data_IF_499624431778
#
_entry.id   IF_499624431778
#
_cell.length_a   1.000
_cell.length_b   1.000
_cell.length_c   1.000
_cell.angle_alpha   90.00
_cell.angle_beta   90.00
_cell.angle_gamma   90.00
#
_symmetry.space_group_name_H-M   'P 1'
#
loop_
_entity.id
_entity.type
_entity.pdbx_description
1 polymer ?
#
# COMPACT_ATOMS: atom_id res chain seq x y z
N UNK A 1 11.46 -12.28 3.31
CA UNK A 1 10.75 -11.95 2.26
C UNK A 1 11.03 -11.05 1.52
N UNK A 2 11.59 -11.15 0.20
CA UNK A 2 11.40 -9.87 -0.86
C UNK A 2 9.94 -9.72 -1.32
N UNK A 3 9.65 -8.14 -1.57
CA UNK A 3 8.68 -7.48 -1.98
C UNK A 3 8.69 -6.30 -3.17
N UNK A 4 8.41 -6.52 -4.28
CA UNK A 4 8.35 -5.06 -5.15
C UNK A 4 7.92 -4.00 -4.84
N UNK A 5 9.26 -2.87 -4.77
CA UNK A 5 8.45 -1.42 -4.53
C UNK A 5 7.34 -1.02 -5.09
N UNK A 6 7.59 -1.16 -6.73
CA UNK A 6 6.91 -1.09 -7.40
C UNK A 6 6.05 -1.19 -7.71
N UNK A 7 5.06 -2.22 -6.91
CA UNK A 7 3.75 -3.39 -6.40
C UNK A 7 2.83 -2.47 -5.50
N UNK A 8 3.94 -2.08 -4.55
CA UNK A 8 3.54 -1.41 -3.13
C UNK A 8 2.82 0.24 -3.63
N UNK A 9 3.92 0.70 -4.46
CA UNK A 9 3.34 2.02 -5.23
C UNK A 9 2.45 1.79 -5.93
N UNK A 10 2.32 0.88 -6.55
CA UNK A 10 0.90 0.60 -7.80
C UNK A 10 0.00 0.94 -6.59
N UNK A 11 -0.57 -0.01 -5.57
CA UNK A 11 -1.69 -0.26 -4.91
C UNK A 11 -1.77 1.20 -4.21
N UNK A 12 -0.50 2.01 -3.76
CA UNK A 12 -0.91 3.18 -2.79
C UNK A 12 -1.68 4.35 -3.79
N UNK A 13 -0.48 3.90 -5.51
CA UNK A 13 -1.41 5.32 -6.33
C UNK A 13 -2.73 4.72 -7.03
N UNK A 14 -3.57 4.13 -6.34
CA UNK A 14 -4.83 3.58 -6.68
C UNK A 14 -5.64 4.91 -5.63
N UNK A 15 -5.10 5.05 -4.71
CA UNK A 15 -5.92 6.36 -3.57
C UNK A 15 -4.93 7.10 -4.16
N UNK A 16 -3.99 7.60 -3.55
CA UNK A 16 -3.03 9.21 -3.47
C UNK A 16 -2.69 9.41 -5.27
N UNK A 17 -3.39 8.71 -6.06
CA UNK A 17 -3.73 9.50 -7.66
C UNK A 17 -5.04 9.19 -8.05
N UNK A 18 -5.23 8.22 -7.85
CA UNK A 18 -6.75 7.48 -8.64
C UNK A 18 -7.55 7.99 -8.01
N UNK A 19 -8.03 8.73 -6.68
CA UNK A 19 -8.85 9.72 -6.15
C UNK A 19 -8.69 10.61 -6.91
N UNK A 20 -7.29 11.70 -7.67
CA UNK A 20 -7.83 12.86 -8.30
C UNK A 20 -8.29 12.80 -9.58
N UNK A 21 -8.35 11.71 -9.94
CA UNK A 21 -9.07 11.46 -11.48
C UNK A 21 -10.35 11.75 -11.55
N UNK A 22 -11.25 12.60 -10.52
CA UNK A 22 -12.51 13.04 -9.98
C UNK A 22 -12.70 14.04 -8.76
N UNK A 23 -11.39 14.10 -8.79
CA UNK A 23 -11.79 15.28 -7.46
C UNK A 23 -10.00 16.02 -7.16
N UNK A 24 -10.50 17.57 -7.53
CA UNK A 24 -9.20 18.55 -7.15
C UNK A 24 -8.61 18.28 -5.90
N UNK A 25 -9.17 17.99 -4.89
CA UNK A 25 -8.53 18.13 -3.64
C UNK A 25 -8.64 16.65 -2.95
N UNK A 26 -7.35 16.34 -1.90
CA UNK A 26 -7.50 15.23 -1.33
C UNK A 26 -8.74 15.44 -0.08
N UNK A 27 -9.64 13.99 0.07
CA UNK A 27 -10.65 14.52 0.77
C UNK A 27 -10.62 14.63 2.74
N UNK A 28 -11.58 14.98 3.21
CA UNK A 28 -11.39 16.00 4.50
C UNK A 28 -11.06 14.66 5.12
N UNK A 29 -11.90 13.97 4.82
CA UNK A 29 -11.58 12.39 5.51
C UNK A 29 -11.20 11.45 5.18
N UNK A 30 -10.30 10.81 5.44
CA UNK A 30 -9.45 9.42 4.93
C UNK A 30 -10.60 8.43 4.96
N UNK A 31 -11.90 7.99 5.23
CA UNK A 31 -12.46 7.56 5.05
C UNK A 31 -13.43 6.80 3.67
N UNK A 32 -13.34 8.49 3.11
CA UNK A 32 -13.90 8.33 1.34
C UNK A 32 -12.71 7.85 0.56
N UNK A 33 -11.61 7.44 0.60
CA UNK A 33 -11.19 6.58 0.07
C UNK A 33 -11.30 4.96 -0.10
N UNK A 34 -12.64 4.57 1.12
CA UNK A 34 -12.83 3.50 1.07
C UNK A 34 -13.56 2.77 -0.21
N UNK A 35 -13.80 3.26 -1.12
CA UNK A 35 -14.55 2.70 -2.94
C UNK A 35 -12.95 2.12 -3.57
N UNK A 36 -11.94 3.14 -3.56
CA UNK A 36 -10.84 2.61 -4.12
C UNK A 36 -9.90 1.55 -2.85
N UNK A 37 -9.96 1.37 -1.84
CA UNK A 37 -9.52 -0.10 -0.96
C UNK A 37 -10.46 -0.93 -1.50
N UNK A 38 -11.91 -1.33 -2.22
CA UNK A 38 -12.44 -2.07 -2.63
C UNK A 38 -11.77 -2.71 -4.47
N UNK A 39 -11.16 -1.38 -4.87
CA UNK A 39 -10.66 -1.71 -6.17
C UNK A 39 -9.36 -2.63 -6.17
N UNK A 40 -8.45 -1.65 -5.10
CA UNK A 40 -7.15 -2.90 -4.23
C UNK A 40 -7.28 -3.74 -4.37
N UNK A 41 -8.40 -4.58 -3.10
CA UNK A 41 -8.58 -5.73 -3.11
C UNK A 41 -8.80 -6.78 -4.06
N UNK A 42 -9.34 -6.04 -5.52
CA UNK A 42 -9.86 -6.84 -6.63
C UNK A 42 -8.90 -7.05 -6.94
N UNK A 43 -7.80 -5.63 -7.22
CA UNK A 43 -6.37 -6.26 -8.08
C UNK A 43 -5.92 -7.07 -7.36
N UNK A 44 -5.35 -7.09 -6.07
CA UNK A 44 -4.32 -7.45 -5.16
C UNK A 44 -4.32 -8.74 -5.80
N UNK A 45 -5.88 -9.23 -5.39
CA UNK A 45 -6.72 -10.49 -5.59
C UNK A 45 -6.51 -10.86 -6.71
N UNK A 46 -6.55 -10.69 -7.88
CA UNK A 46 -6.39 -11.16 -9.22
C UNK A 46 -5.12 -10.86 -9.84
N UNK A 47 -3.85 -10.23 -9.23
CA UNK A 47 -2.89 -10.48 -9.19
C UNK A 47 -1.67 -11.51 -8.32
N UNK A 48 -2.99 -12.19 -7.21
CA UNK A 48 -1.39 -13.01 -6.19
C UNK A 48 -0.80 -12.30 -5.39
N UNK A 49 -0.84 -10.80 -4.92
CA UNK A 49 -0.19 -9.84 -4.38
C UNK A 49 -0.47 -9.83 -2.82
N UNK A 50 -1.73 -10.39 -2.50
CA UNK A 50 -2.65 -10.51 -1.12
C UNK A 50 -1.96 -10.74 0.24
N UNK A 51 -1.16 -11.47 -0.03
CA UNK A 51 -0.20 -11.96 1.11
C UNK A 51 1.63 -10.64 0.95
N UNK A 52 1.37 -10.75 -0.34
CA UNK A 52 2.49 -9.60 -0.45
C UNK A 52 2.31 -8.32 -0.05
N UNK A 53 1.18 -7.76 -0.29
CA UNK A 53 0.68 -6.43 0.45
C UNK A 53 0.60 -6.55 1.71
N UNK A 54 -0.37 -7.45 2.28
CA UNK A 54 -0.57 -7.78 3.88
C UNK A 54 0.49 -7.48 4.71
N UNK A 55 2.76 -8.15 4.13
CA UNK A 55 3.21 -7.81 5.18
C UNK A 55 3.79 -7.03 4.32
N UNK A 56 4.16 -6.58 2.97
CA UNK A 56 4.55 -4.86 2.78
C UNK A 56 3.75 -3.59 4.26
N UNK A 57 2.55 -3.70 4.00
CA UNK A 57 1.82 -2.37 4.38
C UNK A 57 1.84 -2.76 5.84
N UNK A 58 2.05 -3.81 6.67
CA UNK A 58 2.26 -4.43 7.96
C UNK A 58 3.67 -3.64 8.47
N UNK A 59 4.76 -3.90 7.38
CA UNK A 59 6.19 -3.27 7.58
C UNK A 59 6.59 -2.04 7.49
N UNK A 60 5.27 -1.27 6.63
CA UNK A 60 5.76 0.09 6.26
C UNK A 60 4.81 0.94 7.77
N UNK A 61 4.09 0.10 8.24
CA UNK A 61 3.39 0.69 9.43
C UNK A 61 3.92 0.57 10.86
N UNK A 62 5.19 -0.50 10.79
CA UNK A 62 5.73 -0.63 12.04
C UNK A 62 7.16 -0.25 11.83
N UNK A 63 7.42 -0.09 10.38
CA UNK A 63 9.12 0.37 10.59
C UNK A 63 8.75 2.38 11.04
N UNK A 64 9.68 2.58 11.60
CA UNK A 64 9.65 4.09 11.82
C UNK A 64 10.79 5.44 11.25
N UNK A 65 12.08 4.21 10.29
CA UNK A 65 12.60 4.99 9.79
C UNK A 65 12.80 4.97 8.08
N UNK A 66 11.50 4.35 7.61
CA UNK A 66 11.04 4.26 5.93
C UNK A 66 10.47 6.04 5.95
N UNK A 67 10.97 6.30 4.74
CA UNK A 67 10.29 7.76 4.06
C UNK A 67 8.71 7.41 3.01
N UNK A 68 7.78 7.37 4.30
CA UNK A 68 6.63 7.07 3.97
C UNK A 68 5.86 8.24 2.71
N UNK A 69 6.67 9.09 2.38
CA UNK A 69 6.49 10.50 1.76
C UNK A 69 6.85 10.00 0.51
N UNK A 70 7.79 9.03 -0.40
CA UNK A 70 8.02 8.41 -1.14
C UNK A 70 7.20 7.83 -1.83
N UNK A 71 6.15 7.26 -1.15
CA UNK A 71 5.07 6.76 -1.58
C UNK A 71 3.67 7.37 -2.05
N UNK A 72 4.06 8.44 -2.33
CA UNK A 72 2.20 9.66 -2.73
C UNK A 72 2.25 9.66 -3.94
N UNK A 73 2.60 9.33 -4.96
CA UNK A 73 2.41 8.96 -6.23
C UNK A 73 2.44 10.73 -6.98
N UNK A 74 2.85 11.57 -6.46
CA UNK A 74 2.86 12.90 -6.95
C UNK A 74 2.10 13.58 -7.44
N UNK A 75 0.85 13.31 -7.18
CA UNK A 75 -0.68 13.82 -7.57
C UNK A 75 -0.48 15.21 -6.25
N UNK A 76 -0.54 14.69 -4.72
CA UNK A 76 -0.57 15.68 -3.95
C UNK A 76 0.31 15.40 -2.77
N UNK A 77 1.29 16.72 -2.42
CA UNK A 77 1.94 16.42 -1.19
C UNK A 77 1.84 15.76 -0.22
N UNK A 78 1.11 14.44 0.16
CA UNK A 78 0.76 13.82 1.15
C UNK A 78 2.16 13.97 2.06
N UNK A 79 2.29 14.09 3.41
CA UNK A 79 3.02 14.21 4.53
C UNK A 79 3.10 12.67 5.24
N UNK A 80 4.09 12.43 5.89
CA UNK A 80 4.62 11.48 6.37
C UNK A 80 3.29 10.50 6.99
N UNK A 81 2.44 11.37 8.16
CA UNK A 81 1.71 11.06 9.00
C UNK A 81 0.21 10.73 8.24
N UNK A 82 -0.03 11.56 7.01
CA UNK A 82 -1.39 11.63 6.03
C UNK A 82 -1.21 10.18 5.46
N UNK A 83 0.34 9.71 4.78
CA UNK A 83 0.44 8.48 4.17
C UNK A 83 0.03 7.39 5.25
N UNK A 84 0.60 7.32 6.49
CA UNK A 84 0.32 6.62 7.62
C UNK A 84 -1.21 6.21 7.66
N UNK A 85 -1.91 7.12 7.92
CA UNK A 85 -3.23 7.03 7.73
C UNK A 85 -4.05 6.42 6.77
N UNK A 86 -3.18 6.47 5.23
CA UNK A 86 -4.24 6.15 4.39
C UNK A 86 -3.35 4.65 4.51
N UNK A 87 -2.30 4.32 4.75
CA UNK A 87 -1.81 3.16 5.05
C UNK A 87 -2.82 1.86 5.45
N UNK A 88 -2.79 2.77 6.85
CA UNK A 88 -3.66 1.96 8.25
C UNK A 88 -5.03 1.61 7.80
N UNK A 89 -5.71 2.88 6.66
CA UNK A 89 -6.97 2.16 6.33
C UNK A 89 -6.96 1.27 5.21
N UNK A 90 -6.31 1.45 4.04
CA UNK A 90 -6.02 0.15 3.48
C UNK A 90 -5.66 -1.01 4.41
N UNK A 91 -5.11 -0.99 4.94
CA UNK A 91 -4.48 -2.41 5.99
C UNK A 91 -5.78 -3.11 6.64
N UNK A 92 -6.13 -1.84 7.56
CA UNK A 92 -7.36 -2.39 8.22
C UNK A 92 -8.91 -2.67 7.66
N UNK A 93 -9.04 -2.13 6.57
CA UNK A 93 -10.19 -2.88 5.48
C UNK A 93 -9.90 -3.96 4.79
N UNK A 94 -8.58 -4.17 4.62
CA UNK A 94 -8.66 -5.61 3.96
C UNK A 94 -7.73 -6.90 4.87
N UNK A 95 -7.75 -6.21 6.02
CA UNK A 95 -6.88 -7.38 6.82
C UNK A 95 -7.59 -7.50 8.17
N UNK A 96 -8.64 -7.04 8.70
CA UNK A 96 -9.13 -6.62 9.98
C UNK A 96 -9.18 -8.05 10.72
N UNK A 97 -9.46 -9.38 9.88
CA UNK A 97 -9.36 -9.91 10.47
C UNK A 97 -8.07 -11.37 10.68
N UNK A 98 -6.92 -10.45 10.44
CA UNK A 98 -5.80 -11.21 10.37
C UNK A 98 -4.90 -10.15 11.71
N UNK A 99 -4.01 -10.94 12.86
CA UNK A 99 -2.90 -10.49 13.52
C UNK A 99 -1.98 -9.85 12.90
N UNK A 100 -1.85 -8.27 13.43
CA UNK A 100 -0.44 -8.02 12.51
C UNK A 100 0.81 -8.96 12.83
N UNK A 101 1.50 -9.29 11.95
CA UNK A 101 2.92 -10.09 12.07
C UNK A 101 3.85 -10.09 12.84
N UNK A 102 4.50 -10.69 13.94
CA UNK A 102 5.33 -10.36 14.50
C UNK A 102 6.48 -10.12 13.89
N UNK A 103 7.47 -8.99 14.98
CA UNK A 103 8.47 -7.83 14.35
C UNK A 103 9.62 -8.79 13.85
N UNK A 104 9.85 -9.82 14.31
CA UNK A 104 10.79 -10.91 13.66
C UNK A 104 10.41 -11.18 12.58
N UNK A 105 9.14 -11.50 12.30
CA UNK A 105 9.21 -11.94 10.56
C UNK A 105 8.88 -10.76 9.51
N UNK A 106 8.57 -9.42 10.41
CA UNK A 106 8.21 -7.94 9.16
C UNK A 106 10.17 -7.84 8.99
N UNK A 107 11.17 -8.04 10.10
CA UNK A 107 12.90 -7.77 9.89
C UNK A 107 13.03 -8.13 8.93
N UNK A 108 12.40 -8.84 8.40
CA UNK A 108 12.62 -10.36 7.11
C UNK A 108 12.78 -9.72 5.64
N UNK A 109 11.48 -8.89 5.83
CA UNK A 109 10.98 -7.94 4.38
C UNK A 109 11.77 -7.03 4.25
N UNK A 110 12.29 -7.11 2.70
CA UNK A 110 13.01 -6.06 2.23
C UNK A 110 12.19 -5.93 0.87
N UNK A 111 12.15 -4.29 0.41
CA UNK A 111 11.48 -3.79 -0.37
C UNK A 111 12.42 -3.78 -1.38
N UNK A 112 12.21 -4.22 -2.68
CA UNK A 112 13.24 -4.72 -3.65
C UNK A 112 12.90 -3.80 -4.89
N UNK A 113 13.71 -3.17 -5.88
CA UNK A 113 13.53 -2.32 -6.80
C UNK A 113 13.50 -3.36 -7.51
N UNK A 114 11.73 -4.31 -8.04
CA UNK A 114 11.68 -5.29 -9.19
C UNK A 114 10.44 -4.21 -9.95
N UNK A 115 10.49 -3.86 -11.06
CA UNK A 115 9.37 -3.49 -12.32
C UNK A 115 8.57 -3.92 -12.15
N UNK A 116 6.83 -3.79 -11.87
CA UNK A 116 5.50 -4.05 -11.95
C UNK A 116 5.02 -5.23 -13.08
N UNK A 117 5.83 -5.04 -13.86
CA UNK A 117 5.39 -6.23 -14.86
C UNK A 117 5.98 -7.19 -14.89
N UNK A 118 7.70 -7.19 -14.19
CA UNK A 118 8.29 -8.55 -14.05
C UNK A 118 7.91 -8.93 -12.94
N UNK A 119 7.44 -8.48 -11.83
CA UNK A 119 6.89 -8.65 -10.86
C UNK A 119 5.68 -9.87 -10.67
N UNK A 120 4.69 -9.11 -11.81
CA UNK A 120 3.60 -10.05 -12.31
C UNK A 120 3.41 -11.51 -12.88
N UNK A 121 4.79 -11.35 -13.90
CA UNK A 121 5.60 -12.19 -14.35
C UNK A 121 5.94 -13.30 -13.87
N UNK A 122 5.99 -13.31 -12.29
CA UNK A 122 6.93 -14.83 -11.53
C UNK A 122 5.49 -15.57 -10.78
N UNK A 123 3.85 -14.80 -11.35
CA UNK A 123 3.10 -15.98 -11.02
C UNK A 123 3.12 -16.67 -9.33
N UNK A 124 2.99 -15.68 -8.34
CA UNK A 124 2.66 -15.64 -7.41
C UNK A 124 1.38 -16.53 -6.82
#
# INVERSE_FOLDING_TARGET
MSISESMVNYYLDILTVGYFNDNDLPPDDVRDYEPLVCTIKAKAFRHGDMEHLYFALAWLLTNKDVNLEAFNGGRYPFDAKEMRDIINLIYSRLFADRKMPPDHVLREVRLVNVPLDAWWQQGF
#
